data_IF_558080467086
#
_entry.id   IF_558080467086
#
_cell.length_a   1.000
_cell.length_b   1.000
_cell.length_c   1.000
_cell.angle_alpha   90.00
_cell.angle_beta   90.00
_cell.angle_gamma   90.00
#
_symmetry.space_group_name_H-M   'P 1'
#
loop_
_entity.id
_entity.type
_entity.pdbx_description
1 polymer ?
#
# COMPACT_ATOMS: atom_id res chain seq x y z
N UNK A 1 6.36 45.11 8.58
CA UNK A 1 7.42 43.60 8.71
C UNK A 1 7.43 43.00 9.47
N UNK A 2 6.70 41.74 10.15
CA UNK A 2 6.55 41.06 11.78
C UNK A 2 5.85 39.65 10.97
N UNK A 3 6.83 39.19 10.20
CA UNK A 3 6.48 37.95 9.54
C UNK A 3 7.49 36.69 10.12
N UNK A 4 8.36 37.00 11.29
CA UNK A 4 9.34 36.10 11.64
C UNK A 4 9.34 35.57 13.09
N UNK A 5 8.62 36.12 14.03
CA UNK A 5 8.42 36.02 15.71
C UNK A 5 7.47 34.82 15.71
N UNK A 6 6.29 34.44 14.95
CA UNK A 6 5.69 33.60 15.23
C UNK A 6 6.55 31.83 14.03
N UNK A 7 6.75 31.94 13.79
CA UNK A 7 7.81 31.07 13.03
C UNK A 7 9.11 30.18 14.13
N UNK A 8 9.83 31.16 14.74
CA UNK A 8 10.67 30.76 15.76
C UNK A 8 9.86 30.34 16.89
N UNK A 9 8.53 30.67 17.22
CA UNK A 9 7.72 29.88 18.42
C UNK A 9 7.37 28.76 18.17
N UNK A 10 7.08 28.97 17.18
CA UNK A 10 6.59 27.28 16.29
C UNK A 10 7.68 26.29 16.55
N UNK A 11 8.31 26.53 16.01
CA UNK A 11 9.99 25.51 16.11
C UNK A 11 10.43 25.43 17.17
N UNK A 12 10.45 26.54 18.12
CA UNK A 12 10.74 26.02 20.09
C UNK A 12 9.98 25.11 20.37
N UNK A 13 8.75 25.21 20.02
CA UNK A 13 7.43 24.25 20.66
C UNK A 13 7.74 22.78 20.09
N UNK A 14 7.97 22.43 18.59
CA UNK A 14 7.69 21.65 17.97
C UNK A 14 9.41 20.74 18.54
N UNK A 15 10.47 21.46 18.65
CA UNK A 15 11.83 21.21 18.89
C UNK A 15 11.68 20.16 20.68
N UNK A 16 10.92 21.02 21.45
CA UNK A 16 10.80 20.86 22.70
C UNK A 16 9.74 19.46 23.03
N UNK A 17 8.84 19.54 22.10
CA UNK A 17 7.97 18.18 21.97
C UNK A 17 8.77 17.17 21.67
N UNK A 18 9.26 17.21 20.81
CA UNK A 18 10.18 15.82 20.22
C UNK A 18 11.28 15.38 21.60
N UNK A 19 11.40 16.30 21.89
CA UNK A 19 12.78 16.22 22.94
C UNK A 19 11.82 15.43 24.08
N UNK A 20 10.88 15.89 24.73
CA UNK A 20 9.86 15.40 25.52
C UNK A 20 9.01 14.17 25.51
N UNK A 21 9.05 14.01 24.21
CA UNK A 21 9.08 12.48 23.16
C UNK A 21 10.01 11.51 22.98
N UNK A 22 11.11 12.19 23.98
CA UNK A 22 12.75 11.10 23.50
C UNK A 22 13.28 10.94 22.28
N UNK A 23 12.44 11.58 21.20
CA UNK A 23 13.10 11.67 19.56
C UNK A 23 14.15 12.05 19.22
N UNK A 24 14.37 13.45 20.14
CA UNK A 24 15.72 14.39 19.89
C UNK A 24 15.77 14.74 20.89
N UNK A 25 17.17 14.97 21.15
CA UNK A 25 18.18 15.55 21.99
C UNK A 25 18.60 17.15 21.29
N UNK A 26 18.12 18.40 22.47
CA UNK A 26 18.56 19.08 22.35
C UNK A 26 19.41 20.30 23.02
N UNK A 27 20.64 21.07 22.40
CA UNK A 27 21.72 21.22 22.80
C UNK A 27 21.42 22.78 22.56
N UNK A 28 21.21 23.54 23.63
CA UNK A 28 21.25 25.24 23.43
C UNK A 28 22.14 25.74 23.80
N UNK A 29 23.01 26.78 22.91
CA UNK A 29 23.49 27.69 23.04
C UNK A 29 22.78 29.06 23.08
N UNK A 30 23.70 29.76 23.22
CA UNK A 30 23.66 31.32 22.84
C UNK A 30 22.64 31.88 22.11
N UNK A 31 23.08 31.23 20.82
CA UNK A 31 22.29 31.76 19.22
C UNK A 31 21.98 30.53 18.73
N UNK A 32 21.94 29.57 18.88
CA UNK A 32 21.49 27.98 18.15
C UNK A 32 21.01 27.07 19.22
N UNK A 33 20.33 26.09 18.57
CA UNK A 33 19.81 25.06 18.79
C UNK A 33 20.32 23.55 17.49
N UNK A 34 21.12 23.02 18.51
CA UNK A 34 21.73 21.82 17.76
C UNK A 34 20.87 20.65 18.11
N UNK A 35 20.07 20.19 17.05
CA UNK A 35 18.83 19.14 16.88
C UNK A 35 19.64 17.72 16.81
N UNK A 36 19.66 16.66 17.87
CA UNK A 36 20.71 15.30 17.07
C UNK A 36 19.27 14.58 17.35
N UNK A 37 19.45 13.28 16.67
CA UNK A 37 18.35 12.38 16.52
C UNK A 37 18.52 11.50 17.92
N UNK A 38 17.61 10.89 18.32
CA UNK A 38 18.12 9.73 19.59
C UNK A 38 18.09 8.69 19.07
N UNK A 39 18.42 7.40 19.52
CA UNK A 39 18.37 5.90 19.18
C UNK A 39 16.73 5.98 18.49
N UNK A 40 15.70 6.69 19.88
CA UNK A 40 14.37 6.42 19.43
C UNK A 40 13.90 6.96 18.32
N UNK A 41 14.41 8.39 18.15
CA UNK A 41 14.02 8.98 17.13
C UNK A 41 14.22 8.18 15.84
N UNK A 42 15.75 7.85 15.86
CA UNK A 42 15.86 6.93 14.63
C UNK A 42 14.93 5.43 14.37
N UNK A 43 14.52 4.89 15.38
CA UNK A 43 13.47 3.89 14.95
C UNK A 43 12.68 4.55 14.74
N UNK A 44 11.89 5.25 15.10
CA UNK A 44 10.91 5.65 15.00
C UNK A 44 10.60 6.65 13.60
N UNK A 45 11.18 6.95 12.81
CA UNK A 45 11.77 7.60 11.10
C UNK A 45 11.72 5.81 10.62
N UNK A 46 12.19 5.04 10.98
CA UNK A 46 12.61 3.58 10.31
C UNK A 46 11.25 3.00 10.59
N UNK A 47 10.54 3.35 11.46
CA UNK A 47 9.05 2.51 11.58
C UNK A 47 8.22 3.43 10.73
N UNK A 48 8.21 4.48 10.68
CA UNK A 48 7.49 5.89 9.99
C UNK A 48 7.56 5.71 8.15
N UNK A 49 8.96 5.17 7.62
CA UNK A 49 9.32 4.95 6.51
C UNK A 49 8.88 3.81 5.59
N UNK A 50 8.86 2.70 6.96
CA UNK A 50 8.05 1.69 6.58
C UNK A 50 6.16 1.58 6.34
N UNK A 51 5.69 2.46 6.06
CA UNK A 51 4.27 3.09 5.98
C UNK A 51 3.48 2.76 8.02
N UNK A 52 4.50 2.47 8.84
CA UNK A 52 3.48 2.33 10.45
C UNK A 52 3.16 1.02 10.36
N UNK A 53 1.78 0.84 10.95
CA UNK A 53 0.52 -0.18 10.86
C UNK A 53 1.03 -0.82 9.66
N UNK A 54 1.10 -0.23 8.73
CA UNK A 54 1.08 -1.45 7.07
C UNK A 54 2.09 -2.46 7.43
N UNK A 55 3.37 -2.15 8.41
CA UNK A 55 4.32 -3.44 8.16
C UNK A 55 4.19 -4.91 8.94
N UNK A 56 3.16 -4.66 9.90
CA UNK A 56 2.91 -5.95 10.03
C UNK A 56 1.48 -6.09 10.43
N UNK A 57 0.54 -5.30 8.91
CA UNK A 57 -0.54 -6.23 8.17
C UNK A 57 -0.47 -7.36 7.44
N UNK A 58 -1.30 -8.24 7.54
CA UNK A 58 -1.47 -9.47 6.67
C UNK A 58 -2.39 -8.96 5.81
N UNK A 59 -2.90 -8.45 5.36
CA UNK A 59 -3.81 -8.01 4.58
C UNK A 59 -3.62 -7.46 3.07
N UNK A 60 -4.00 -7.90 2.06
CA UNK A 60 -3.71 -8.13 1.08
C UNK A 60 -5.12 -7.40 0.25
N UNK A 61 -5.06 -6.19 -0.43
CA UNK A 61 -6.40 -5.72 -0.57
C UNK A 61 -6.25 -6.20 -2.68
N UNK A 62 -7.39 -6.91 -3.43
CA UNK A 62 -7.38 -7.27 -4.90
C UNK A 62 -8.14 -6.56 -5.17
N UNK A 63 -7.82 -5.60 -6.09
CA UNK A 63 -8.53 -4.95 -7.00
C UNK A 63 -8.83 -5.47 -8.27
N UNK A 64 -9.92 -6.54 -8.64
CA UNK A 64 -10.83 -6.40 -9.29
C UNK A 64 -11.76 -6.55 -10.30
N UNK A 65 -12.25 -6.84 -10.82
CA UNK A 65 -13.60 -6.69 -11.76
C UNK A 65 -15.13 -7.69 -10.77
N UNK A 66 -15.69 -7.42 -10.17
CA UNK A 66 -16.90 -7.80 -9.86
C UNK A 66 -18.04 -9.04 -10.81
N UNK A 67 -17.53 -9.46 -11.82
CA UNK A 67 -18.31 -10.00 -12.95
C UNK A 67 -18.54 -11.63 -12.12
N UNK A 68 -19.43 -11.94 -11.89
CA UNK A 68 -19.38 -13.43 -11.76
C UNK A 68 -18.97 -14.24 -12.29
N UNK A 69 -18.98 -13.91 -13.27
CA UNK A 69 -17.82 -15.11 -14.23
C UNK A 69 -15.92 -15.36 -13.78
N UNK A 70 -15.85 -14.46 -12.94
CA UNK A 70 -14.45 -14.70 -12.36
C UNK A 70 -14.34 -14.82 -10.86
N UNK A 71 -15.61 -14.95 -10.51
CA UNK A 71 -15.72 -16.01 -9.03
C UNK A 71 -14.82 -16.89 -8.55
N UNK A 72 -15.09 -17.97 -9.76
CA UNK A 72 -14.18 -18.69 -9.83
C UNK A 72 -12.49 -18.58 -9.36
N UNK A 73 -12.02 -17.42 -10.21
CA UNK A 73 -10.94 -17.15 -10.68
C UNK A 73 -10.21 -16.24 -9.22
N UNK A 74 -11.28 -15.72 -8.27
CA UNK A 74 -11.12 -15.00 -7.27
C UNK A 74 -10.72 -15.65 -6.15
N UNK A 75 -11.96 -17.01 -6.02
CA UNK A 75 -11.48 -18.14 -5.02
C UNK A 75 -10.97 -19.43 -5.03
N UNK A 76 -10.66 -19.46 -6.44
CA UNK A 76 -9.42 -20.82 -6.29
C UNK A 76 -8.14 -20.20 -6.92
N UNK A 77 -7.97 -19.15 -7.74
CA UNK A 77 -6.77 -18.11 -7.78
C UNK A 77 -6.20 -17.10 -7.04
N UNK A 78 -6.57 -16.34 -6.88
CA UNK A 78 -6.27 -15.10 -6.14
C UNK A 78 -6.33 -15.35 -4.59
N UNK A 79 -7.70 -15.66 -3.77
CA UNK A 79 -7.64 -15.42 -2.99
C UNK A 79 -6.84 -16.79 -2.05
N UNK A 80 -6.79 -17.86 -2.86
CA UNK A 80 -6.16 -18.94 -2.33
C UNK A 80 -4.73 -18.97 -2.29
N UNK A 81 -4.24 -17.91 -3.47
CA UNK A 81 -2.58 -18.24 -3.96
C UNK A 81 -2.03 -16.76 -2.47
N UNK A 82 -3.19 -16.00 -2.33
CA UNK A 82 -2.45 -15.13 -1.38
C UNK A 82 -2.70 -15.40 0.41
N UNK A 83 -3.30 -16.72 0.31
CA UNK A 83 -3.86 -16.92 1.85
C UNK A 83 -3.03 -18.13 1.57
N UNK A 84 -2.59 -18.85 0.64
CA UNK A 84 -1.36 -19.78 1.11
C UNK A 84 0.19 -19.45 1.40
N UNK A 85 0.16 -17.67 1.07
CA UNK A 85 1.62 -17.37 1.29
C UNK A 85 1.66 -16.74 2.77
N UNK A 86 0.47 -17.28 3.50
CA UNK A 86 0.96 -16.59 4.97
C UNK A 86 -0.15 -14.68 5.37
N UNK A 87 -0.56 -14.60 4.28
CA UNK A 87 -1.62 -13.33 4.11
C UNK A 87 -2.98 -13.17 4.00
N UNK A 88 -3.81 -12.60 3.86
CA UNK A 88 -5.17 -12.64 3.89
C UNK A 88 -5.73 -11.53 2.80
N UNK A 89 -6.29 -12.00 2.19
CA UNK A 89 -7.09 -11.37 0.71
C UNK A 89 -8.10 -10.76 0.74
N UNK A 90 -8.34 -9.41 0.56
CA UNK A 90 -9.85 -8.54 0.92
C UNK A 90 -9.89 -8.43 -0.98
N UNK A 91 -11.69 -8.55 -1.40
CA UNK A 91 -12.10 -8.04 -1.81
C UNK A 91 -13.38 -7.55 -1.18
N UNK A 92 -13.25 -6.10 -1.52
CA UNK A 92 -14.01 -4.99 -1.35
C UNK A 92 -15.76 -5.46 -1.12
N UNK A 93 -16.12 -5.66 -2.30
CA UNK A 93 -16.97 -6.24 -2.82
C UNK A 93 -18.19 -7.11 -1.71
N UNK A 94 -17.46 -8.11 -0.80
CA UNK A 94 -17.74 -9.17 0.35
C UNK A 94 -18.07 -8.72 1.40
N UNK A 95 -17.92 -7.21 1.77
CA UNK A 95 -18.13 -6.69 2.74
C UNK A 95 -19.39 -5.96 2.96
N UNK A 96 -20.80 -6.10 3.72
CA UNK A 96 -21.40 -4.78 3.58
C UNK A 96 -21.37 -3.91 4.52
N UNK A 97 -21.24 -2.24 3.89
CA UNK A 97 -21.01 -1.40 4.48
C UNK A 97 -21.95 -0.34 4.13
N UNK A 98 -22.20 1.07 5.38
CA UNK A 98 -23.09 1.88 4.92
C UNK A 98 -22.24 3.39 4.26
N UNK A 99 -20.74 3.22 4.14
CA UNK A 99 -20.64 3.87 3.66
C UNK A 99 -20.87 4.00 2.48
N UNK A 100 -19.46 5.34 1.71
CA UNK A 100 -19.14 5.36 0.54
C UNK A 100 -18.59 4.15 -0.06
N UNK A 101 -18.92 3.19 -0.91
CA UNK A 101 -17.43 2.12 -1.50
C UNK A 101 -16.24 2.45 -1.87
N UNK A 102 -15.99 3.66 -2.43
CA UNK A 102 -14.97 4.58 -2.71
C UNK A 102 -13.83 4.86 -1.33
N UNK A 103 -14.71 5.44 -0.01
CA UNK A 103 -13.87 5.73 1.10
C UNK A 103 -13.39 4.29 1.71
N UNK A 104 -14.12 3.46 1.81
CA UNK A 104 -13.60 2.04 2.34
C UNK A 104 -12.68 1.58 1.41
N UNK A 105 -12.47 1.56 0.02
CA UNK A 105 -11.80 1.17 -1.17
C UNK A 105 -10.43 1.87 -0.60
N UNK A 106 -10.38 2.90 -0.56
CA UNK A 106 -9.39 4.39 0.21
C UNK A 106 -8.40 3.63 1.26
N UNK A 107 -9.35 2.83 2.41
CA UNK A 107 -9.40 2.83 3.76
C UNK A 107 -8.41 1.16 3.66
N UNK A 108 -9.19 0.25 2.88
CA UNK A 108 -8.56 -0.68 2.98
C UNK A 108 -7.53 -1.18 2.18
N UNK A 109 -7.00 0.09 1.09
CA UNK A 109 -5.46 -0.16 -0.09
C UNK A 109 -4.59 0.14 1.31
N UNK A 110 -5.21 1.22 1.93
CA UNK A 110 -3.38 1.89 2.75
C UNK A 110 -3.50 1.24 4.21
N UNK A 111 -4.43 -0.05 4.71
CA UNK A 111 -3.96 -0.83 5.18
C UNK A 111 -3.53 -1.98 4.84
N UNK A 112 -3.53 -2.48 4.01
CA UNK A 112 -2.72 -3.56 3.06
C UNK A 112 -1.65 -3.48 2.64
N UNK A 113 -0.57 -4.26 3.09
CA UNK A 113 0.57 -4.91 2.98
C UNK A 113 1.12 -4.18 1.47
N UNK A 114 0.71 -4.94 0.74
CA UNK A 114 0.61 -4.59 -0.81
C UNK A 114 -1.04 -4.85 -1.75
N UNK A 115 -1.13 -4.49 -2.50
CA UNK A 115 -2.21 -5.01 -3.65
C UNK A 115 -1.80 -5.55 -4.46
N UNK A 116 -2.84 -6.43 -5.20
CA UNK A 116 -3.00 -7.71 -6.34
C UNK A 116 -4.22 -6.70 -7.50
N UNK A 117 -3.85 -6.39 -8.22
CA UNK A 117 -4.60 -5.29 -9.56
C UNK A 117 -4.79 -6.37 -10.45
N UNK A 118 -6.02 -6.24 -10.85
CA UNK A 118 -6.07 -7.02 -11.97
C UNK A 118 -7.14 -6.62 -13.01
N UNK A 119 -6.55 -6.18 -14.06
CA UNK A 119 -6.71 -5.28 -15.08
C UNK A 119 -7.55 -6.22 -16.33
N UNK A 120 -8.41 -6.97 -16.28
CA UNK A 120 -9.23 -7.82 -17.02
C UNK A 120 -10.50 -7.32 -16.71
N UNK A 121 -11.03 -6.78 -18.33
CA UNK A 121 -12.28 -6.33 -18.15
C UNK A 121 -11.82 -4.85 -18.52
N UNK A 122 -10.55 -4.37 -18.61
CA UNK A 122 -10.22 -3.02 -18.43
C UNK A 122 -10.58 -2.08 -17.20
N UNK A 123 -11.25 -2.71 -16.59
CA UNK A 123 -12.23 -1.70 -15.79
C UNK A 123 -11.20 0.02 -15.13
N UNK A 124 -12.10 0.78 -15.27
CA UNK A 124 -10.98 2.20 -14.58
C UNK A 124 -10.94 2.44 -13.09
N UNK A 125 -11.82 1.32 -12.27
CA UNK A 125 -12.10 1.49 -10.92
C UNK A 125 -10.09 1.11 -10.73
N UNK A 126 -9.99 0.07 -11.47
CA UNK A 126 -8.30 -0.99 -10.70
C UNK A 126 -7.79 -0.20 -10.80
N UNK A 127 -7.10 0.49 -12.30
CA UNK A 127 -6.32 1.71 -12.64
C UNK A 127 -6.41 2.52 -11.55
N UNK A 128 -7.48 3.14 -11.00
CA UNK A 128 -7.39 4.16 -10.02
C UNK A 128 -6.56 3.62 -8.57
N UNK A 129 -6.94 2.67 -8.53
CA UNK A 129 -6.54 1.54 -7.32
C UNK A 129 -4.99 1.23 -7.02
N UNK A 130 -4.98 0.91 -8.24
CA UNK A 130 -3.40 0.66 -8.64
C UNK A 130 -2.65 1.84 -8.56
N UNK A 131 -2.94 2.79 -9.27
CA UNK A 131 -2.21 4.45 -8.99
C UNK A 131 -2.13 5.00 -7.64
N UNK A 132 -3.17 4.87 -7.24
CA UNK A 132 -3.40 5.19 -5.86
C UNK A 132 -2.43 4.31 -5.03
N UNK A 133 -2.40 3.08 -5.07
CA UNK A 133 -1.71 2.33 -4.33
C UNK A 133 -0.10 2.42 -4.04
N UNK A 134 0.26 2.79 -5.56
CA UNK A 134 1.78 3.44 -6.07
C UNK A 134 2.16 4.51 -5.69
N UNK A 135 0.98 5.72 -5.32
CA UNK A 135 1.55 7.16 -4.90
C UNK A 135 1.40 7.01 -3.20
N UNK A 136 1.42 6.08 -2.73
CA UNK A 136 1.96 5.67 -1.22
C UNK A 136 2.35 4.41 -0.84
N UNK A 137 3.34 4.32 -1.83
CA UNK A 137 4.70 3.42 -1.74
C UNK A 137 4.10 2.27 -1.27
N UNK A 138 2.86 1.56 -1.85
CA UNK A 138 2.42 0.17 -1.21
C UNK A 138 2.78 -0.37 -2.92
N UNK A 139 3.13 -1.86 -2.24
CA UNK A 139 3.55 -2.43 -3.82
C UNK A 139 2.66 -2.96 -4.14
N UNK A 140 2.82 -3.03 -5.86
CA UNK A 140 1.74 -3.55 -6.26
C UNK A 140 1.82 -4.90 -7.67
N UNK A 141 1.31 -6.16 -7.54
CA UNK A 141 1.54 -6.68 -8.33
C UNK A 141 0.51 -7.00 -9.29
N UNK A 142 0.67 -6.54 -10.51
CA UNK A 142 -0.21 -6.57 -11.39
C UNK A 142 -0.50 -8.21 -12.09
N UNK A 143 -1.83 -8.08 -12.24
CA UNK A 143 -2.39 -9.29 -13.49
C UNK A 143 -3.58 -8.90 -14.09
N UNK A 144 -3.46 -9.63 -15.12
CA UNK A 144 -4.59 -9.89 -16.58
C UNK A 144 -4.53 -11.57 -17.11
N UNK A 145 -5.80 -11.66 -17.74
CA UNK A 145 -6.37 -12.67 -18.21
C UNK A 145 -4.97 -12.78 -19.64
N UNK A 146 -4.37 -13.66 -19.76
CA UNK A 146 -3.20 -13.66 -20.89
C UNK A 146 -3.35 -13.20 -21.95
N UNK A 147 -4.73 -13.37 -22.54
CA UNK A 147 -6.06 -13.06 -23.92
C UNK A 147 -6.22 -11.00 -23.93
N UNK A 148 -6.11 -11.27 -23.05
CA UNK A 148 -6.54 -9.34 -22.63
C UNK A 148 -5.22 -8.48 -22.25
N UNK A 149 -3.87 -9.06 -22.35
CA UNK A 149 -2.25 -8.79 -22.05
C UNK A 149 -2.32 -7.29 -22.89
N UNK A 150 -2.60 -7.51 -24.94
CA UNK A 150 -2.51 -6.73 -25.17
C UNK A 150 -3.31 -5.59 -25.37
N UNK A 151 -4.49 -5.66 -24.96
CA UNK A 151 -5.54 -4.63 -25.28
C UNK A 151 -5.08 -3.92 -23.28
N UNK A 152 -4.74 -4.43 -22.81
CA UNK A 152 -4.07 -3.00 -21.34
C UNK A 152 -3.66 -2.09 -22.14
N UNK A 153 -4.15 -0.91 -21.37
CA UNK A 153 -4.12 0.88 -21.34
C UNK A 153 -2.21 1.15 -21.12
N UNK A 154 -1.69 1.73 -22.42
CA UNK A 154 -0.67 2.10 -22.48
C UNK A 154 -0.07 2.55 -21.13
N UNK A 155 -0.39 3.28 -20.30
CA UNK A 155 0.16 3.60 -19.09
C UNK A 155 0.60 2.46 -17.95
N UNK A 156 0.26 1.61 -18.22
CA UNK A 156 0.40 0.51 -17.67
C UNK A 156 0.71 -0.82 -18.33
N UNK A 157 0.97 -1.22 -19.95
CA UNK A 157 1.05 -2.12 -20.38
C UNK A 157 3.02 -2.03 -20.18
N UNK A 158 3.93 -0.94 -19.79
CA UNK A 158 4.86 -1.56 -19.30
C UNK A 158 5.24 -2.18 -17.57
N UNK A 159 4.34 -2.36 -16.84
CA UNK A 159 4.22 -3.01 -15.78
C UNK A 159 4.69 -4.49 -15.86
N UNK A 160 5.55 -5.33 -15.55
CA UNK A 160 4.99 -7.02 -15.32
C UNK A 160 3.96 -7.27 -14.57
N UNK A 161 3.01 -7.53 -15.77
CA UNK A 161 1.88 -8.30 -15.73
C UNK A 161 1.90 -9.92 -15.59
N UNK A 162 1.41 -10.33 -14.45
CA UNK A 162 0.92 -11.84 -14.85
C UNK A 162 -0.28 -12.11 -15.44
N UNK A 163 -0.04 -12.46 -16.64
CA UNK A 163 -0.83 -13.17 -18.16
C UNK A 163 -1.56 -14.66 -17.41
N UNK A 164 -2.31 -14.34 -16.45
CA UNK A 164 -2.77 -16.12 -16.57
C UNK A 164 -3.76 -16.58 -17.42
N UNK A 165 -3.88 -17.87 -17.44
CA UNK A 165 -4.71 -18.26 -18.04
C UNK A 165 -5.52 -19.02 -17.69
N UNK A 166 -6.17 -19.59 -16.57
CA UNK A 166 -6.61 -19.86 -15.68
C UNK A 166 -6.33 -20.08 -14.26
N UNK A 167 -7.43 -20.28 -13.20
CA UNK A 167 -7.61 -20.40 -11.86
C UNK A 167 -6.39 -20.74 -11.03
N UNK A 168 -5.92 -21.99 -11.80
CA UNK A 168 -4.46 -23.00 -11.27
C UNK A 168 -3.14 -22.74 -11.59
N UNK A 169 -3.43 -21.76 -13.02
CA UNK A 169 -2.27 -21.13 -13.52
C UNK A 169 -1.91 -19.51 -12.42
N UNK A 170 -3.33 -18.85 -12.05
CA UNK A 170 -3.08 -17.79 -11.38
C UNK A 170 -2.59 -18.45 -9.87
N UNK A 171 -3.24 -19.25 -9.40
CA UNK A 171 -2.67 -19.84 -8.17
C UNK A 171 -1.01 -19.97 -7.73
N UNK A 172 -0.51 -20.79 -8.67
CA UNK A 172 0.87 -20.52 -8.59
C UNK A 172 1.36 -19.69 -9.14
N UNK A 173 1.27 -19.02 -10.43
CA UNK A 173 2.28 -17.45 -10.60
C UNK A 173 1.66 -16.32 -9.76
N UNK A 174 1.01 -16.11 -8.91
CA UNK A 174 0.78 -15.32 -8.01
C UNK A 174 1.57 -15.45 -6.78
N UNK A 175 1.62 -17.18 -6.04
CA UNK A 175 1.95 -17.49 -5.12
C UNK A 175 3.55 -16.95 -5.29
N UNK A 176 3.97 -17.54 -6.73
CA UNK A 176 5.32 -17.56 -6.37
C UNK A 176 5.88 -16.22 -6.84
N UNK A 177 4.94 -15.21 -7.34
CA UNK A 177 5.33 -13.69 -7.31
C UNK A 177 5.33 -13.34 -5.78
N UNK A 178 4.71 -13.64 -5.20
CA UNK A 178 4.55 -13.02 -3.83
C UNK A 178 5.54 -13.12 -3.13
N UNK A 179 6.01 -14.51 -2.99
CA UNK A 179 6.94 -15.38 -2.51
C UNK A 179 8.54 -14.63 -2.81
N UNK A 180 8.41 -14.27 -4.03
CA UNK A 180 9.41 -13.96 -4.86
C UNK A 180 10.14 -12.25 -4.30
N UNK A 181 8.84 -11.41 -4.33
CA UNK A 181 8.64 -9.88 -4.30
C UNK A 181 8.58 -9.10 -3.22
N UNK A 182 7.80 -9.79 -2.32
CA UNK A 182 6.98 -8.89 -1.20
C UNK A 182 8.24 -9.52 -0.02
N UNK A 183 8.57 -8.65 0.25
CA UNK A 183 9.43 -8.85 1.93
C UNK A 183 9.06 -9.40 3.16
N UNK A 184 9.61 -10.03 3.35
CA UNK A 184 8.90 -11.31 5.04
C UNK A 184 9.19 -9.98 6.06
#
# INVERSE_FOLDING_TARGET
MKSGEGHDEAMVFLAKTLEQKGLVSLLWTSDTVDVTLTEAGWNRIAELERGGSRAESKQVFVAMWFNPLLDGVWENGFRKAINATGYHALRVDLEEHNDKICDVIVAEIRKSQFVVADFTGHRGGVYFEAGFALGLDIPVIWTCKKDELLEIHFDTRQYNHIGWENEEDLFFRLKNRIEATIPA
#
